data_IF_673003212055
#
_entry.id   IF_673003212055
#
_cell.length_a   1.000
_cell.length_b   1.000
_cell.length_c   1.000
_cell.angle_alpha   90.00
_cell.angle_beta   90.00
_cell.angle_gamma   90.00
#
_symmetry.space_group_name_H-M   'P 1'
#
loop_
_entity.id
_entity.type
_entity.pdbx_description
1 polymer ?
#
# COMPACT_ATOMS: atom_id res chain seq x y z
N UNK A 1 -12.14 0.41 -14.46
CA UNK A 1 -10.94 -0.48 -15.04
C UNK A 1 -11.50 -1.71 -15.39
N UNK A 2 -10.92 -1.95 -16.63
CA UNK A 2 -11.71 -2.81 -17.41
C UNK A 2 -10.59 -4.49 -16.93
N UNK A 3 -11.00 -5.43 -17.18
CA UNK A 3 -10.92 -6.96 -17.15
C UNK A 3 -9.32 -7.05 -17.00
N UNK A 4 -8.39 -6.83 -18.02
CA UNK A 4 -7.18 -6.59 -18.01
C UNK A 4 -6.29 -6.10 -17.61
N UNK A 5 -7.01 -5.24 -17.13
CA UNK A 5 -5.96 -3.63 -15.88
C UNK A 5 -6.34 -4.74 -14.75
N UNK A 6 -7.39 -4.87 -14.47
CA UNK A 6 -7.22 -5.70 -12.99
C UNK A 6 -6.74 -7.09 -12.60
N UNK A 7 -6.65 -7.70 -13.83
CA UNK A 7 -5.95 -8.84 -13.71
C UNK A 7 -4.34 -9.04 -13.33
N UNK A 8 -3.60 -7.64 -14.18
CA UNK A 8 -2.53 -7.17 -14.10
C UNK A 8 -2.34 -6.75 -12.58
N UNK A 9 -3.36 -5.65 -11.80
CA UNK A 9 -2.91 -5.31 -11.04
C UNK A 9 -3.24 -6.40 -10.19
N UNK A 10 -3.82 -7.83 -9.84
CA UNK A 10 -3.90 -8.57 -9.33
C UNK A 10 -2.70 -9.44 -9.06
N UNK A 11 -2.18 -9.53 -10.43
CA UNK A 11 -1.09 -10.61 -10.71
C UNK A 11 0.47 -9.65 -9.75
N UNK A 12 0.59 -8.01 -10.32
CA UNK A 12 1.50 -7.56 -9.67
C UNK A 12 2.04 -7.71 -8.32
N UNK A 13 0.20 -7.56 -7.70
CA UNK A 13 0.13 -7.29 -6.34
C UNK A 13 0.81 -8.29 -5.27
N UNK A 14 0.15 -10.19 -6.03
CA UNK A 14 0.50 -11.29 -5.74
C UNK A 14 1.93 -11.74 -5.70
N UNK A 15 2.83 -10.67 -6.56
CA UNK A 15 3.94 -10.89 -6.93
C UNK A 15 4.61 -9.85 -6.10
N UNK A 16 4.35 -9.22 -5.64
CA UNK A 16 4.86 -8.29 -5.21
C UNK A 16 4.24 -8.51 -3.19
N UNK A 17 3.56 -8.36 -2.80
CA UNK A 17 3.36 -9.19 -1.71
C UNK A 17 3.78 -10.80 -1.27
N UNK A 18 4.03 -11.12 -2.25
CA UNK A 18 4.41 -12.81 -2.54
C UNK A 18 3.44 -13.30 -2.03
N UNK A 19 2.09 -13.65 -2.20
CA UNK A 19 0.65 -13.79 -1.05
C UNK A 19 0.00 -14.26 -2.30
N UNK A 20 -0.61 -15.27 -2.19
CA UNK A 20 -1.73 -15.77 -3.09
C UNK A 20 -3.05 -15.73 -2.98
N UNK A 21 -3.14 -14.61 -1.27
CA UNK A 21 -4.30 -14.32 -1.21
C UNK A 21 -4.91 -13.15 -1.01
N UNK A 22 -3.87 -12.34 -1.92
CA UNK A 22 -4.29 -11.12 -2.47
C UNK A 22 -5.15 -10.82 -3.22
N UNK A 23 -6.48 -10.41 -3.79
CA UNK A 23 -7.05 -10.34 -4.79
C UNK A 23 -7.45 -8.80 -5.36
N UNK A 24 -7.68 -8.35 -6.58
CA UNK A 24 -7.85 -7.04 -6.67
C UNK A 24 -9.90 -7.01 -7.60
N UNK A 25 -10.33 -6.23 -6.95
CA UNK A 25 -12.09 -6.89 -6.97
C UNK A 25 -12.38 -5.65 -7.18
N UNK A 26 -13.14 -5.42 -8.62
CA UNK A 26 -13.68 -4.20 -9.62
C UNK A 26 -14.43 -4.07 -8.13
N UNK A 27 -14.95 -2.54 -8.99
CA UNK A 27 -16.34 -2.39 -8.26
C UNK A 27 -17.28 -1.62 -9.55
N UNK A 28 -18.57 -2.22 -9.74
CA UNK A 28 -19.01 -2.49 -11.42
C UNK A 28 -19.14 -0.80 -11.52
N UNK A 29 -19.86 -0.35 -10.49
CA UNK A 29 -19.85 1.13 -10.66
C UNK A 29 -18.78 2.42 -10.58
N UNK A 30 -17.59 1.90 -10.85
CA UNK A 30 -16.66 2.60 -10.55
C UNK A 30 -15.15 2.67 -11.70
N UNK A 31 -15.25 3.13 -12.82
CA UNK A 31 -14.04 3.04 -13.19
C UNK A 31 -12.50 3.42 -13.27
N UNK A 32 -12.25 4.27 -11.97
CA UNK A 32 -11.60 4.57 -11.62
C UNK A 32 -11.19 3.87 -9.97
N UNK A 33 -11.42 2.93 -9.57
CA UNK A 33 -11.13 2.54 -8.25
C UNK A 33 -11.72 0.93 -8.01
N UNK A 34 -11.08 0.22 -7.39
CA UNK A 34 -10.97 -1.63 -7.23
C UNK A 34 -10.27 -1.55 -5.69
N UNK A 35 -11.14 -2.67 -5.03
CA UNK A 35 -10.52 -2.83 -3.58
C UNK A 35 -9.44 -4.09 -3.73
N UNK A 36 -8.71 -4.22 -3.00
CA UNK A 36 -7.84 -5.23 -2.58
C UNK A 36 -8.22 -5.99 -1.01
N UNK A 37 -8.43 -7.15 -1.64
CA UNK A 37 -8.37 -8.01 -0.41
C UNK A 37 -7.31 -8.89 0.06
N UNK A 38 -7.38 -9.15 1.46
CA UNK A 38 -6.33 -10.41 1.53
C UNK A 38 -6.97 -11.47 2.26
N UNK A 39 -7.29 -12.69 1.37
CA UNK A 39 -7.85 -13.64 1.88
C UNK A 39 -9.52 -12.68 1.92
N UNK A 40 -10.70 -12.81 3.12
CA UNK A 40 -11.87 -12.29 2.88
C UNK A 40 -11.96 -11.14 3.38
N UNK A 41 -10.77 -10.21 4.31
CA UNK A 41 -10.78 -8.76 4.64
C UNK A 41 -10.34 -7.91 3.37
N UNK A 42 -11.25 -6.50 3.89
CA UNK A 42 -10.50 -5.90 2.88
C UNK A 42 -9.46 -5.24 3.47
N UNK A 43 -8.02 -5.19 2.49
CA UNK A 43 -7.43 -4.53 2.89
C UNK A 43 -6.79 -3.40 2.49
N UNK A 44 -7.05 -3.26 1.82
CA UNK A 44 -6.99 -1.60 0.74
C UNK A 44 -7.34 -1.15 -0.71
N UNK A 45 -7.09 -0.23 -1.20
CA UNK A 45 -7.93 -0.24 -2.46
C UNK A 45 -6.72 0.48 -3.25
N UNK A 46 -7.20 0.42 -4.91
CA UNK A 46 -6.57 0.78 -5.72
C UNK A 46 -7.21 1.96 -6.04
N UNK A 47 -6.47 3.32 -6.44
CA UNK A 47 -7.54 4.77 -7.18
C UNK A 47 -6.44 5.02 -8.58
N UNK A 48 -7.16 4.89 -9.31
CA UNK A 48 -6.16 5.33 -10.73
C UNK A 48 -6.18 6.69 -10.56
N UNK A 49 -5.22 6.99 -11.56
CA UNK A 49 -4.45 8.51 -11.66
C UNK A 49 -4.06 8.42 -13.15
N UNK A 50 -4.86 9.34 -14.05
CA UNK A 50 -5.22 9.60 -15.56
C UNK A 50 -4.39 11.09 -15.67
N UNK A 51 -3.50 11.58 -14.94
CA UNK A 51 -3.12 13.14 -15.13
C UNK A 51 -1.84 12.76 -15.90
N UNK A 52 -1.56 13.75 -16.65
CA UNK A 52 -0.61 14.31 -17.70
C UNK A 52 -0.38 13.06 -18.93
N UNK A 53 -1.61 12.34 -19.37
CA UNK A 53 -1.94 11.02 -20.27
C UNK A 53 -1.01 9.83 -19.85
N UNK A 54 -0.66 9.87 -19.03
CA UNK A 54 -0.39 8.77 -18.38
C UNK A 54 -0.76 8.33 -17.23
N UNK A 55 -0.93 6.90 -17.40
CA UNK A 55 -2.16 6.13 -16.54
C UNK A 55 -1.51 5.68 -15.80
N UNK A 56 -1.70 5.59 -14.56
CA UNK A 56 -0.80 5.34 -12.61
C UNK A 56 -2.17 4.55 -11.70
N UNK A 57 -1.99 4.01 -11.01
CA UNK A 57 -2.33 3.14 -9.99
C UNK A 57 -2.11 4.25 -8.85
N UNK A 58 -2.46 3.97 -7.72
CA UNK A 58 -2.36 4.14 -6.09
C UNK A 58 -2.59 3.26 -5.42
N UNK A 59 -1.95 2.41 -4.86
CA UNK A 59 -2.19 1.39 -3.84
C UNK A 59 -2.33 2.34 -2.47
N UNK A 60 -4.05 2.07 -1.71
CA UNK A 60 -3.75 2.82 -0.28
C UNK A 60 -4.19 1.97 0.73
N UNK A 61 -3.53 2.33 1.83
CA UNK A 61 -4.43 1.71 3.11
C UNK A 61 -4.33 2.40 4.34
N UNK A 62 -5.35 2.37 4.71
CA UNK A 62 -5.51 3.30 5.85
C UNK A 62 -4.56 2.04 7.48
N UNK A 63 -4.04 2.37 8.44
CA UNK A 63 -3.62 1.72 9.22
C UNK A 63 -3.64 2.33 10.81
N UNK A 64 -4.44 1.64 11.44
CA UNK A 64 -4.41 2.10 13.27
C UNK A 64 -3.38 1.40 14.00
N UNK A 65 -2.38 1.53 14.47
CA UNK A 65 -1.89 0.99 15.89
C UNK A 65 -3.07 1.37 16.84
N UNK A 66 -3.13 0.25 17.54
CA UNK A 66 -3.47 -0.14 19.15
C UNK A 66 -2.57 1.18 20.11
N UNK A 67 -3.36 1.90 20.80
CA UNK A 67 -2.54 2.54 22.12
C UNK A 67 -1.53 3.76 20.93
N UNK A 68 -1.97 4.14 19.97
CA UNK A 68 -0.71 5.28 19.13
C UNK A 68 -1.73 6.80 19.51
N UNK A 69 -3.11 6.34 19.65
CA UNK A 69 -3.61 8.02 20.18
C UNK A 69 -4.25 8.62 18.80
N UNK A 70 -3.89 9.86 19.15
CA UNK A 70 -4.43 10.73 18.17
C UNK A 70 -3.44 11.45 16.92
N UNK A 71 -3.52 11.89 16.13
CA UNK A 71 -2.57 12.39 15.73
C UNK A 71 -0.92 11.99 16.01
N UNK A 72 -0.69 10.27 15.10
CA UNK A 72 0.78 9.82 16.14
C UNK A 72 1.80 10.12 15.02
N UNK A 73 3.02 9.85 15.46
CA UNK A 73 3.95 10.79 14.73
C UNK A 73 5.08 9.20 14.61
N UNK A 74 6.02 9.15 13.03
CA UNK A 74 6.72 7.92 12.90
C UNK A 74 7.58 8.23 13.16
N UNK A 75 8.05 7.66 14.98
CA UNK A 75 8.99 8.05 15.26
C UNK A 75 9.50 6.90 16.28
N UNK A 76 10.54 6.68 16.22
CA UNK A 76 11.11 4.99 16.50
C UNK A 76 9.90 4.00 17.15
N UNK A 77 9.29 4.15 17.90
CA UNK A 77 8.70 3.29 18.59
C UNK A 77 7.29 2.84 17.56
N UNK A 78 6.52 3.96 16.72
CA UNK A 78 5.62 3.39 15.87
C UNK A 78 6.25 3.02 14.32
N UNK A 79 7.38 2.95 14.23
CA UNK A 79 8.06 2.64 12.96
C UNK A 79 8.10 1.54 12.96
N UNK A 80 8.81 0.91 14.53
CA UNK A 80 8.68 -0.52 15.22
C UNK A 80 7.87 -1.68 14.92
N UNK A 81 6.37 -0.92 15.34
CA UNK A 81 5.42 -1.65 15.53
C UNK A 81 4.79 -1.43 13.86
N UNK A 82 4.95 -0.68 13.42
CA UNK A 82 4.69 -0.85 11.82
C UNK A 82 5.13 -2.24 11.17
N UNK A 83 6.17 -1.97 11.60
CA UNK A 83 7.47 -3.15 10.64
C UNK A 83 7.15 -4.43 10.95
N UNK A 84 6.38 -4.68 12.56
CA UNK A 84 5.61 -6.01 12.90
C UNK A 84 4.72 -6.22 12.23
N UNK A 85 3.76 -5.18 11.77
CA UNK A 85 2.51 -5.16 11.29
C UNK A 85 2.62 -5.90 10.12
N UNK A 86 3.30 -4.91 9.23
CA UNK A 86 3.59 -5.29 7.78
C UNK A 86 4.08 -6.38 7.47
N UNK A 87 5.12 -7.09 8.28
CA UNK A 87 5.80 -8.00 8.17
C UNK A 87 5.22 -9.20 8.34
N UNK A 88 4.08 -8.85 9.16
CA UNK A 88 2.66 -10.35 9.96
C UNK A 88 2.12 -9.91 8.43
N UNK A 89 1.79 -8.65 7.55
CA UNK A 89 0.32 -8.84 6.55
C UNK A 89 1.22 -9.71 5.31
N UNK A 90 2.00 -8.61 5.20
CA UNK A 90 2.31 -8.65 3.76
C UNK A 90 4.14 -9.69 3.54
N UNK A 91 4.73 -9.49 4.77
CA UNK A 91 5.68 -10.53 4.30
C UNK A 91 7.42 -10.12 4.91
N UNK A 92 7.99 -10.87 5.28
CA UNK A 92 8.96 -10.71 5.95
C UNK A 92 9.95 -9.38 5.02
N UNK A 93 9.73 -9.41 3.86
CA UNK A 93 11.08 -8.33 3.23
C UNK A 93 10.32 -7.31 3.30
N UNK A 94 9.38 -6.86 3.93
CA UNK A 94 9.19 -5.07 4.11
C UNK A 94 9.52 -4.93 4.78
N UNK A 95 9.76 -3.52 4.75
CA UNK A 95 10.59 -2.46 6.14
C UNK A 95 9.96 -1.09 6.26
N UNK A 96 9.85 -0.71 7.26
CA UNK A 96 9.32 0.60 7.14
C UNK A 96 10.68 1.53 7.69
N UNK A 97 11.33 2.31 7.29
CA UNK A 97 12.52 2.72 7.40
C UNK A 97 11.94 4.77 7.75
N UNK A 98 12.58 4.81 8.60
CA UNK A 98 12.19 5.90 9.62
C UNK A 98 13.17 6.92 9.06
N UNK A 99 12.41 8.46 8.30
CA UNK A 99 13.52 9.67 8.00
C UNK A 99 14.04 10.07 9.00
N UNK A 100 15.98 10.57 8.85
CA UNK A 100 15.90 11.27 9.94
C UNK A 100 15.64 12.62 10.55
N UNK A 101 15.12 13.73 9.80
CA UNK A 101 14.43 14.38 10.27
C UNK A 101 12.88 15.19 10.03
N UNK A 102 11.74 13.89 9.88
CA UNK A 102 10.92 13.90 9.24
C UNK A 102 10.11 12.83 10.66
N UNK A 103 9.19 13.28 10.90
CA UNK A 103 8.22 12.41 12.02
C UNK A 103 6.48 12.17 11.37
N UNK A 104 6.33 12.82 10.27
CA UNK A 104 5.06 12.89 9.49
C UNK A 104 4.81 11.67 8.56
N UNK A 105 6.39 11.30 8.24
CA UNK A 105 6.42 10.16 6.99
C UNK A 105 7.56 9.68 6.87
N UNK A 106 7.20 8.33 6.44
CA UNK A 106 8.61 7.42 6.60
C UNK A 106 8.19 6.85 4.84
N UNK A 107 9.74 5.45 4.70
CA UNK A 107 9.81 5.04 3.43
C UNK A 107 9.32 3.51 3.84
N UNK A 108 8.87 2.76 3.01
CA UNK A 108 8.45 1.59 2.54
C UNK A 108 9.50 0.54 1.58
N UNK A 109 9.79 -0.35 1.84
CA UNK A 109 11.25 -0.92 1.29
C UNK A 109 10.79 -2.53 1.00
N UNK A 110 10.92 -2.51 0.24
CA UNK A 110 11.22 -4.49 -0.22
C UNK A 110 12.12 -4.79 -0.64
N UNK A 111 12.89 -5.42 0.63
CA UNK A 111 14.23 -5.86 0.45
C UNK A 111 14.82 -3.76 0.10
N UNK A 112 15.77 -4.32 -0.36
CA UNK A 112 16.46 -2.74 -0.33
C UNK A 112 15.88 -1.61 -1.29
N UNK A 113 14.68 -2.02 -2.58
CA UNK A 113 13.92 -1.24 -2.96
C UNK A 113 12.39 -0.52 -2.64
N UNK A 114 12.63 1.01 -2.78
CA UNK A 114 11.86 1.97 -2.25
C UNK A 114 10.65 1.31 -3.13
N UNK A 115 9.41 0.91 -2.09
CA UNK A 115 7.78 1.02 -3.24
C UNK A 115 7.15 1.88 -2.94
N UNK A 116 7.25 2.46 -1.92
CA UNK A 116 6.03 3.29 -1.06
C UNK A 116 6.43 4.48 0.01
N UNK A 117 5.27 5.00 0.19
CA UNK A 117 5.51 6.07 1.68
C UNK A 117 4.12 5.75 2.56
N UNK A 118 4.71 5.94 3.76
CA UNK A 118 3.67 5.78 5.10
C UNK A 118 3.69 7.67 5.39
N UNK A 119 2.52 7.74 5.49
CA UNK A 119 2.44 9.36 5.95
C UNK A 119 1.33 9.10 7.20
N UNK A 120 1.46 10.10 8.24
CA UNK A 120 0.66 10.35 9.33
C UNK A 120 -0.84 11.40 8.60
N UNK A 121 -2.02 10.87 9.69
CA UNK A 121 -3.00 11.15 9.61
C UNK A 121 -3.42 11.52 11.05
N UNK A 122 -4.98 11.74 10.98
CA UNK A 122 -5.64 11.99 12.50
C UNK A 122 -5.75 11.38 13.58
N UNK A 123 -6.00 9.48 12.66
CA UNK A 123 -6.55 8.83 13.69
C UNK A 123 -5.41 6.98 13.34
N UNK A 124 -4.27 7.54 12.54
CA UNK A 124 -3.29 6.60 12.34
C UNK A 124 -2.14 7.02 11.30
N UNK A 125 -1.87 6.03 10.20
CA UNK A 125 -0.67 6.09 8.95
C UNK A 125 -1.94 5.58 7.75
N UNK A 126 -1.28 6.13 6.90
CA UNK A 126 -1.61 6.17 5.61
C UNK A 126 -0.60 5.60 4.69
N UNK A 127 -0.87 4.32 3.89
CA UNK A 127 0.43 3.68 3.11
C UNK A 127 -0.23 3.80 2.03
N UNK A 128 0.70 4.54 1.26
CA UNK A 128 0.82 4.54 -0.45
C UNK A 128 1.82 4.19 -1.05
N UNK A 129 1.42 3.81 -2.35
CA UNK A 129 2.35 3.16 -2.95
C UNK A 129 1.86 3.17 -4.63
N UNK A 130 2.88 3.74 -5.30
CA UNK A 130 2.55 4.20 -6.45
C UNK A 130 2.79 3.25 -7.44
N UNK A 131 2.22 2.47 -8.29
CA UNK A 131 2.32 1.74 -9.54
C UNK A 131 2.02 1.89 -10.81
N UNK A 132 3.37 2.11 -11.42
CA UNK A 132 3.29 2.65 -12.91
C UNK A 132 2.83 1.02 -14.12
N UNK A 133 2.04 1.79 -15.24
CA UNK A 133 1.84 0.43 -16.39
C UNK A 133 3.28 -0.35 -16.57
N UNK A 134 4.12 0.63 -16.55
CA UNK A 134 5.46 -0.79 -16.85
C UNK A 134 5.61 -1.16 -16.09
N UNK A 135 5.15 -1.51 -14.74
CA UNK A 135 5.36 -2.38 -13.45
C UNK A 135 4.32 -3.42 -13.64
N UNK A 136 3.53 -3.57 -14.52
CA UNK A 136 1.88 -4.11 -14.34
C UNK A 136 2.58 -5.34 -16.00
N UNK A 137 4.07 -5.06 -16.49
CA UNK A 137 4.28 -5.94 -17.80
C UNK A 137 5.18 -7.08 -16.83
N UNK A 138 4.53 -8.09 -17.63
CA UNK A 138 5.42 -9.86 -17.48
C UNK A 138 6.59 -9.96 -17.48
#
# INVERSE_FOLDING_TARGET
MDVAEISKLDSYLKRLFSSPRIRVVPRPQRDDYAEVFLGDELFGRIVVDDEDDERSYNFEKAITLSGSGRSPKLDNENVAKLNVYLKQQLGEKFSVRKRPTKTDSADLHVGDEFVGVLFTDDTGFALEMAILEQDLEP
#
